data_IF_126991540216
#
_entry.id   IF_126991540216
#
_cell.length_a   1.000
_cell.length_b   1.000
_cell.length_c   1.000
_cell.angle_alpha   90.00
_cell.angle_beta   90.00
_cell.angle_gamma   90.00
#
_symmetry.space_group_name_H-M   'P 1'
#
loop_
_entity.id
_entity.type
_entity.pdbx_description
1 polymer ?
#
# COMPACT_ATOMS: atom_id res chain seq x y z
N UNK A 1 5.88 -9.33 -6.38
CA UNK A 1 6.61 -8.50 -5.65
C UNK A 1 6.91 -7.68 -4.76
N UNK A 2 7.37 -7.57 -3.68
CA UNK A 2 6.35 -6.48 -2.88
C UNK A 2 6.91 -5.33 -3.78
N UNK A 3 5.50 -4.45 -3.34
CA UNK A 3 5.66 -3.08 -3.25
C UNK A 3 5.69 -2.37 -2.24
N UNK A 4 6.62 -1.21 -2.26
CA UNK A 4 6.59 -0.75 -0.91
C UNK A 4 5.53 -0.07 -0.22
N UNK A 5 4.04 0.40 -1.01
CA UNK A 5 3.06 0.88 -0.74
C UNK A 5 2.06 -0.73 -0.20
N UNK A 6 1.77 -1.92 -0.48
CA UNK A 6 1.66 -2.66 0.11
C UNK A 6 1.78 -2.60 1.33
N UNK A 7 3.48 -3.11 1.80
CA UNK A 7 3.91 -3.10 3.03
C UNK A 7 3.11 -1.64 3.87
N UNK A 8 3.44 -0.74 3.45
CA UNK A 8 3.19 0.56 4.44
C UNK A 8 1.65 0.63 4.44
N UNK A 9 0.60 0.15 3.48
CA UNK A 9 -1.02 0.07 3.59
C UNK A 9 -1.24 -1.35 5.22
N UNK A 10 -0.65 -2.33 4.85
CA UNK A 10 -0.58 -3.16 5.70
C UNK A 10 -0.48 -3.34 6.39
N UNK A 11 0.84 -2.45 7.28
CA UNK A 11 0.91 -2.09 8.83
C UNK A 11 0.37 -0.57 9.28
N UNK A 12 -0.07 -0.12 8.49
CA UNK A 12 -0.48 1.31 8.70
C UNK A 12 0.22 3.04 8.50
N UNK A 13 1.12 2.58 7.89
CA UNK A 13 2.58 3.58 7.99
C UNK A 13 2.31 4.79 7.30
N UNK A 14 0.87 5.66 7.93
CA UNK A 14 0.68 6.65 6.80
C UNK A 14 1.57 7.74 6.11
N UNK A 15 2.60 7.74 7.53
CA UNK A 15 3.63 8.82 6.59
C UNK A 15 4.17 8.36 5.02
N UNK A 16 5.02 7.03 5.91
CA UNK A 16 5.55 6.11 4.45
C UNK A 16 4.73 6.04 2.97
N UNK A 17 3.13 5.84 3.75
CA UNK A 17 2.75 5.50 2.52
C UNK A 17 2.21 7.04 1.67
N UNK A 18 2.15 8.20 2.42
CA UNK A 18 2.08 9.67 2.06
C UNK A 18 3.41 9.77 1.06
N UNK A 19 4.13 9.35 1.34
CA UNK A 19 5.79 9.57 0.86
C UNK A 19 5.71 9.00 -0.52
N UNK A 20 5.31 7.65 -0.40
CA UNK A 20 5.49 7.26 -1.54
C UNK A 20 4.52 7.24 -2.71
N UNK A 21 2.86 7.56 -2.45
CA UNK A 21 2.35 8.64 -2.82
C UNK A 21 3.27 9.48 -3.96
N UNK A 22 3.24 10.61 -3.31
CA UNK A 22 4.48 11.75 -3.71
C UNK A 22 5.17 11.57 -4.48
N UNK A 23 5.93 10.60 -4.36
CA UNK A 23 7.04 10.10 -5.39
C UNK A 23 6.54 9.24 -6.68
N UNK A 24 5.06 8.69 -6.79
CA UNK A 24 4.43 8.69 -7.56
C UNK A 24 4.34 7.01 -7.82
N UNK A 25 4.68 6.40 -6.83
CA UNK A 25 3.79 4.91 -6.24
C UNK A 25 2.51 4.83 -6.75
N UNK A 26 2.54 4.11 -7.71
CA UNK A 26 0.64 3.45 -8.05
C UNK A 26 0.12 2.96 -7.38
N UNK A 27 -0.81 3.43 -6.33
CA UNK A 27 -1.93 2.59 -5.68
C UNK A 27 -2.91 1.48 -6.78
N UNK A 28 -2.46 1.35 -7.89
CA UNK A 28 -3.39 0.39 -8.24
C UNK A 28 -2.51 -1.08 -8.61
N UNK A 29 -1.39 -1.20 -8.42
CA UNK A 29 -0.43 -2.01 -8.51
C UNK A 29 -0.80 -3.29 -7.67
N UNK A 30 -1.20 -4.51 -8.16
CA UNK A 30 -1.62 -5.43 -7.40
C UNK A 30 0.01 -6.54 -7.29
N UNK A 31 -0.79 -6.96 -5.73
CA UNK A 31 0.68 -7.89 -5.19
C UNK A 31 0.19 -9.57 -6.22
N UNK A 32 1.06 -10.47 -5.60
CA UNK A 32 0.75 -11.89 -6.17
C UNK A 32 -0.73 -12.55 -6.40
N UNK A 33 -1.14 -12.23 -5.31
CA UNK A 33 -2.60 -12.46 -5.17
C UNK A 33 -3.67 -11.65 -6.02
N UNK A 34 -3.40 -10.69 -6.80
CA UNK A 34 -4.37 -9.81 -7.26
C UNK A 34 -4.73 -8.67 -6.43
N UNK A 35 -4.28 -8.35 -4.86
CA UNK A 35 -4.22 -7.66 -4.03
C UNK A 35 -3.69 -6.16 -4.55
N UNK A 36 -4.41 -4.84 -3.97
CA UNK A 36 -3.84 -3.16 -4.24
C UNK A 36 -3.82 -2.98 -2.62
N UNK A 37 -2.65 -1.88 -2.75
CA UNK A 37 -2.40 -1.59 -1.27
C UNK A 37 -3.70 -0.89 -0.57
N UNK A 38 -4.47 -0.40 -1.35
CA UNK A 38 -5.69 0.14 -0.94
C UNK A 38 -6.89 -0.86 -0.18
N UNK A 39 -6.74 -2.13 -0.84
CA UNK A 39 -7.30 -3.63 -0.19
C UNK A 39 -6.69 -3.69 1.07
N UNK A 40 -5.51 -3.80 0.94
CA UNK A 40 -4.99 -4.09 2.69
C UNK A 40 -4.91 -2.93 3.51
N UNK A 41 -5.22 -1.81 3.43
CA UNK A 41 -5.59 -0.49 3.99
C UNK A 41 -6.90 -0.87 4.73
N UNK A 42 -7.66 -1.27 3.54
CA UNK A 42 -8.86 -1.65 4.47
C UNK A 42 -9.57 -2.74 5.59
N UNK A 43 -8.31 -3.77 5.17
CA UNK A 43 -8.45 -4.40 6.50
C UNK A 43 -7.80 -4.87 7.71
N UNK A 44 -7.05 -3.55 7.82
CA UNK A 44 -6.43 -2.95 9.05
C UNK A 44 -6.67 -1.84 9.78
N UNK A 45 -7.76 -1.16 9.01
CA UNK A 45 -8.34 -0.17 9.73
C UNK A 45 -8.83 -0.21 11.28
N UNK A 46 -8.20 -0.04 11.91
CA UNK A 46 -8.92 0.56 13.71
C UNK A 46 -9.33 1.78 13.34
#
# INVERSE_FOLDING_TARGET
>A
GLVPLHNSCSYGHLEVTALLLKHGASPQVTDLWKVTPLHESAAKGK
#
